data_IF_829365711408
#
_entry.id   IF_829365711408
#
_cell.length_a   1.000
_cell.length_b   1.000
_cell.length_c   1.000
_cell.angle_alpha   90.00
_cell.angle_beta   90.00
_cell.angle_gamma   90.00
#
_symmetry.space_group_name_H-M   'P 1'
#
loop_
_entity.id
_entity.type
_entity.pdbx_description
1 polymer ?
#
# COMPACT_ATOMS: atom_id res chain seq x y z
N UNK A 1 -6.98 -10.98 12.49
CA UNK A 1 -5.98 -10.05 13.34
C UNK A 1 -4.43 -9.77 12.83
N UNK A 2 -4.48 -8.70 12.43
CA UNK A 2 -2.86 -8.28 11.96
C UNK A 2 -1.94 -8.42 12.86
N UNK A 3 -0.81 -8.81 13.21
CA UNK A 3 0.55 -8.27 13.78
C UNK A 3 0.84 -7.47 13.45
N UNK A 4 1.52 -6.75 14.24
CA UNK A 4 2.83 -5.89 13.73
C UNK A 4 3.92 -6.05 12.66
N UNK A 5 4.42 -7.68 12.43
CA UNK A 5 5.39 -8.39 11.51
C UNK A 5 4.46 -8.69 10.07
N UNK A 6 3.65 -8.64 10.53
CA UNK A 6 2.60 -9.50 9.25
C UNK A 6 2.90 -8.82 8.20
N UNK A 7 3.01 -9.66 6.80
CA UNK A 7 3.37 -9.49 5.46
C UNK A 7 1.55 -9.79 4.78
N UNK A 8 1.47 -8.04 3.99
CA UNK A 8 0.14 -8.21 3.68
C UNK A 8 0.32 -8.59 2.13
N UNK A 9 -0.47 -9.17 1.34
CA UNK A 9 -0.96 -8.71 0.12
C UNK A 9 -2.50 -7.86 -0.63
N UNK A 10 -2.48 -6.95 -0.93
CA UNK A 10 -3.73 -6.06 -0.87
C UNK A 10 -3.52 -5.90 -3.06
N UNK A 11 -5.18 -6.63 -3.63
CA UNK A 11 -5.13 -6.18 -4.90
C UNK A 11 -5.65 -5.13 -5.20
N UNK A 12 -5.30 -4.34 -5.92
CA UNK A 12 -6.44 -3.27 -6.04
C UNK A 12 -6.09 -2.01 -5.68
N UNK A 13 -4.76 -1.57 -5.76
CA UNK A 13 -4.64 -0.57 -4.93
C UNK A 13 -5.34 0.82 -5.27
N UNK A 14 -5.94 0.60 -6.41
CA UNK A 14 -6.90 1.94 -6.35
C UNK A 14 -6.21 3.27 -6.67
N UNK A 15 -6.68 3.90 -5.00
CA UNK A 15 -6.35 5.11 -4.84
C UNK A 15 -5.17 5.66 -3.80
N UNK A 16 -4.96 4.25 -2.80
CA UNK A 16 -3.75 3.72 -2.12
C UNK A 16 -4.08 3.64 -0.55
N UNK A 17 -5.27 4.06 -0.61
CA UNK A 17 -6.05 4.25 0.93
C UNK A 17 -5.66 3.43 1.60
N UNK A 18 -6.54 2.04 1.54
CA UNK A 18 -6.80 1.16 2.09
C UNK A 18 -5.23 0.15 1.92
N UNK A 19 -4.08 0.29 1.15
CA UNK A 19 -2.48 0.43 1.49
C UNK A 19 -2.34 1.28 2.61
N UNK A 20 -2.53 2.03 2.50
CA UNK A 20 -1.81 3.25 3.81
C UNK A 20 -2.49 2.68 4.92
N UNK A 21 -3.93 2.50 5.43
CA UNK A 21 -4.26 2.15 5.79
C UNK A 21 -3.16 0.63 6.98
N UNK A 22 -3.22 -0.20 5.99
CA UNK A 22 -2.62 -1.52 6.13
C UNK A 22 -1.24 -1.39 6.85
N UNK A 23 -0.66 0.18 6.00
CA UNK A 23 0.81 0.21 6.77
C UNK A 23 0.71 0.98 7.77
N UNK A 24 -0.10 1.29 8.64
CA UNK A 24 -0.45 1.66 10.29
C UNK A 24 0.01 0.78 10.99
N UNK A 25 -0.63 -1.03 10.32
CA UNK A 25 -1.25 -2.06 10.87
C UNK A 25 -0.42 -3.37 10.81
N UNK A 26 0.30 -3.15 9.71
CA UNK A 26 1.37 -4.61 9.19
C UNK A 26 2.94 -3.57 9.33
N UNK A 27 3.66 -5.12 9.24
CA UNK A 27 5.37 -4.60 9.05
C UNK A 27 5.11 -4.24 7.56
N UNK A 28 4.43 -4.80 6.56
CA UNK A 28 5.02 -4.69 5.32
C UNK A 28 3.62 -4.87 4.39
N UNK A 29 3.01 -4.39 3.12
CA UNK A 29 2.18 -4.57 2.76
C UNK A 29 2.51 -3.84 1.19
N UNK A 30 2.15 -5.45 0.34
CA UNK A 30 2.42 -5.23 -0.91
C UNK A 30 0.98 -5.10 -1.75
N UNK A 31 0.96 -4.05 -2.67
CA UNK A 31 0.04 -4.02 -3.42
C UNK A 31 0.03 -3.52 -4.72
N UNK A 32 -1.10 -4.27 -5.43
CA UNK A 32 -0.85 -3.80 -6.83
C UNK A 32 -1.84 -3.75 -7.75
N UNK A 33 -1.74 -3.00 -8.77
CA UNK A 33 -2.81 -2.25 -9.81
C UNK A 33 -2.77 -2.78 -10.80
N UNK A 34 -3.80 -2.88 -11.57
CA UNK A 34 -3.71 -3.02 -12.87
C UNK A 34 -3.68 -2.04 -13.88
N UNK A 35 -4.64 -1.09 -13.48
CA UNK A 35 -4.54 0.33 -14.34
C UNK A 35 -3.49 0.53 -14.02
N UNK A 36 -2.12 0.67 -14.91
CA UNK A 36 -1.10 1.44 -14.87
C UNK A 36 -1.02 3.06 -14.19
N UNK A 37 -1.87 3.92 -14.77
CA UNK A 37 -2.25 5.87 -14.43
C UNK A 37 -2.65 5.68 -12.49
N UNK A 38 -3.64 4.94 -12.77
CA UNK A 38 -3.67 4.52 -10.96
C UNK A 38 -2.17 3.72 -9.99
N UNK A 39 -2.31 2.72 -10.22
CA UNK A 39 -0.82 2.60 -9.78
C UNK A 39 0.05 3.31 -9.41
N UNK A 40 0.32 4.53 -10.62
CA UNK A 40 0.95 5.32 -10.36
C UNK A 40 1.09 6.46 -9.66
N UNK A 41 0.08 7.21 -9.95
CA UNK A 41 -0.75 7.81 -8.54
C UNK A 41 -0.59 7.20 -7.09
N UNK A 42 -1.00 6.55 -6.58
CA UNK A 42 -0.94 6.00 -5.65
C UNK A 42 0.22 5.23 -5.27
N UNK A 43 0.71 5.10 -5.82
CA UNK A 43 2.89 5.02 -5.76
C UNK A 43 3.15 6.40 -5.11
N UNK A 44 2.76 7.66 -5.80
CA UNK A 44 3.53 8.56 -5.56
C UNK A 44 2.96 9.70 -4.52
N UNK A 45 1.62 9.30 -4.64
CA UNK A 45 0.82 9.56 -2.83
C UNK A 45 1.49 9.03 -1.98
N UNK A 46 1.66 7.56 -2.20
CA UNK A 46 2.01 6.96 -0.92
C UNK A 46 3.16 7.27 -0.53
N UNK A 47 4.30 7.41 -1.47
CA UNK A 47 5.47 8.18 -1.30
C UNK A 47 5.62 9.62 -0.47
N UNK A 48 4.95 10.33 -1.06
CA UNK A 48 4.45 11.74 -0.41
C UNK A 48 4.31 11.48 1.03
N UNK A 49 3.19 10.64 1.19
CA UNK A 49 2.86 10.57 2.69
C UNK A 49 4.04 9.78 3.59
N UNK A 50 4.99 9.51 3.25
CA UNK A 50 6.10 8.70 3.78
C UNK A 50 6.49 7.27 4.37
N UNK A 51 5.02 6.23 3.58
CA UNK A 51 4.82 4.94 3.74
C UNK A 51 6.06 4.97 3.00
N UNK A 52 6.61 3.93 4.16
CA UNK A 52 8.15 2.95 3.66
C UNK A 52 8.11 1.76 3.67
N UNK A 53 6.90 1.13 4.36
CA UNK A 53 6.72 -0.14 4.06
C UNK A 53 5.78 -0.64 3.52
N UNK A 54 4.95 -0.21 2.19
CA UNK A 54 4.08 -0.16 1.55
C UNK A 54 4.93 -0.12 -0.07
N UNK A 55 4.55 -1.21 -0.54
CA UNK A 55 5.09 -1.68 -1.82
C UNK A 55 4.41 -1.57 -2.59
N UNK A 56 4.33 -0.85 -3.87
CA UNK A 56 3.74 -0.65 -4.82
C UNK A 56 3.99 -0.96 -6.51
#
# INVERSE_FOLDING_TARGET
NLKPDSKVLELGTGSGYQAAILGELAGEVYTIEIVEPLGLLAKDRLQQLGYKNVIT
#
